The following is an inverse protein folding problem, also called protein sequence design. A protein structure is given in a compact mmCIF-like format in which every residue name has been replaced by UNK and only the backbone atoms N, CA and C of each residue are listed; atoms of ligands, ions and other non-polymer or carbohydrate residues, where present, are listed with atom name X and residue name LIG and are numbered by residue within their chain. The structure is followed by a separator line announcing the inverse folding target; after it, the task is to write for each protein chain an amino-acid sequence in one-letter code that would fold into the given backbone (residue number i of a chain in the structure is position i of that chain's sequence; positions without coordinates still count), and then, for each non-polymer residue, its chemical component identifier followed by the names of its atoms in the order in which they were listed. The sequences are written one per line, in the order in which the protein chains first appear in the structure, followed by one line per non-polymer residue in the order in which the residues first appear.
data_IF_616141563392
#
_entry.id   IF_616141563392
#
_cell.length_a   1.000
_cell.length_b   1.000
_cell.length_c   1.000
_cell.angle_alpha   90.00
_cell.angle_beta   90.00
_cell.angle_gamma   90.00
#
_symmetry.space_group_name_H-M   'P 1'
#
loop_
_entity.id
_entity.type
_entity.pdbx_description
1 polymer ?
#
# COMPACT_ATOMS: atom_id res chain seq x y z
N UNK A 1 12.33 -30.22 -5.53
CA UNK A 1 12.13 -29.98 -6.91
C UNK A 1 10.30 -29.42 -7.25
N UNK A 2 9.69 -30.21 -6.72
CA UNK A 2 8.10 -30.28 -7.42
C UNK A 2 7.36 -29.35 -6.41
N UNK A 3 7.97 -28.29 -5.14
CA UNK A 3 7.56 -27.10 -4.86
C UNK A 3 7.77 -25.69 -5.35
N UNK A 4 8.79 -25.47 -5.98
CA UNK A 4 8.86 -24.38 -6.91
C UNK A 4 8.53 -24.13 -8.22
N UNK A 5 8.33 -25.46 -9.01
CA UNK A 5 6.84 -25.68 -9.99
C UNK A 5 5.40 -24.96 -10.15
N UNK A 6 5.08 -25.59 -8.58
CA UNK A 6 3.70 -25.06 -8.17
C UNK A 6 3.77 -23.14 -7.55
N UNK A 7 4.91 -22.68 -6.92
CA UNK A 7 4.56 -21.47 -6.97
C UNK A 7 4.74 -20.63 -8.18
N UNK A 8 6.26 -20.91 -8.97
CA UNK A 8 6.21 -20.28 -10.30
C UNK A 8 4.63 -20.50 -10.94
N UNK A 9 4.33 -21.09 -11.27
CA UNK A 9 2.67 -21.54 -12.03
C UNK A 9 2.24 -19.96 -11.08
N UNK A 10 1.44 -19.95 -9.83
CA UNK A 10 0.78 -19.03 -8.99
C UNK A 10 1.15 -17.85 -8.85
N UNK A 11 2.47 -17.05 -9.23
CA UNK A 11 2.81 -15.73 -9.36
C UNK A 11 2.77 -15.67 -10.47
N UNK A 12 2.72 -16.25 -11.73
CA UNK A 12 2.35 -16.13 -13.24
C UNK A 12 0.88 -15.82 -13.43
N UNK A 13 0.32 -16.51 -13.29
CA UNK A 13 -1.19 -16.21 -12.98
C UNK A 13 -1.51 -14.99 -12.48
N UNK A 14 -1.46 -14.61 -10.90
CA UNK A 14 -1.42 -13.08 -10.59
C UNK A 14 -1.14 -12.58 -11.37
N UNK A 15 0.35 -12.17 -11.92
CA UNK A 15 1.08 -11.58 -12.75
C UNK A 15 -0.13 -10.75 -13.98
N UNK A 16 -0.41 -11.69 -14.55
CA UNK A 16 -1.39 -12.41 -16.01
C UNK A 16 -3.06 -11.15 -15.74
N UNK A 17 -3.30 -12.01 -14.42
CA UNK A 17 -4.28 -11.23 -13.82
C UNK A 17 -4.64 -10.01 -13.30
N UNK A 18 -3.48 -9.08 -12.40
CA UNK A 18 -2.95 -7.85 -12.52
C UNK A 18 -2.97 -6.87 -14.55
N UNK A 19 -2.06 -8.00 -15.00
CA UNK A 19 -2.25 -7.14 -16.48
C UNK A 19 -3.51 -6.89 -17.21
N UNK A 20 -4.51 -8.23 -17.24
CA UNK A 20 -5.43 -8.32 -17.47
C UNK A 20 -6.32 -6.96 -16.82
N UNK A 21 -6.41 -6.69 -15.61
CA UNK A 21 -7.33 -5.82 -15.19
C UNK A 21 -6.53 -4.26 -15.30
N UNK A 22 -5.40 -3.91 -15.32
CA UNK A 22 -4.52 -2.63 -15.70
C UNK A 22 -4.92 -2.67 -17.05
N UNK A 23 -5.52 -3.51 -17.86
CA UNK A 23 -6.12 -3.27 -19.58
C UNK A 23 -7.58 -2.71 -18.78
N UNK A 24 -8.09 -3.37 -18.39
CA UNK A 24 -9.61 -2.96 -18.47
C UNK A 24 -9.75 -1.61 -17.44
N UNK A 25 -9.12 -1.35 -16.67
CA UNK A 25 -9.28 0.31 -15.97
C UNK A 25 -8.83 1.33 -17.55
N UNK A 26 -7.49 0.91 -18.28
CA UNK A 26 -7.18 1.69 -19.25
C UNK A 26 -8.21 1.58 -20.19
N UNK A 27 -9.25 0.80 -20.57
CA UNK A 27 -10.21 0.77 -21.69
C UNK A 27 -11.37 1.15 -20.81
N UNK A 28 -11.66 1.12 -19.46
CA UNK A 28 -12.59 1.88 -18.76
C UNK A 28 -12.69 3.93 -19.11
N UNK A 29 -11.30 4.02 -18.71
CA UNK A 29 -10.30 5.64 -18.72
C UNK A 29 -11.13 6.14 -19.78
N UNK A 30 -10.49 4.84 -21.03
CA UNK A 30 -10.75 5.89 -22.56
C UNK A 30 -12.37 6.02 -22.66
N UNK A 31 -13.17 5.09 -22.44
CA UNK A 31 -14.75 5.03 -22.13
C UNK A 31 -15.11 6.28 -21.69
N UNK A 32 -14.63 6.44 -20.69
CA UNK A 32 -14.96 7.74 -19.64
C UNK A 32 -14.87 9.14 -20.28
N UNK A 33 -13.28 8.66 -21.05
CA UNK A 33 -12.88 10.15 -21.59
C UNK A 33 -13.39 10.45 -22.84
N UNK A 34 -14.41 9.60 -24.03
CA UNK A 34 -14.98 9.41 -25.18
C UNK A 34 -16.24 10.74 -24.75
N UNK A 35 -16.63 10.00 -23.23
CA UNK A 35 -18.54 9.82 -23.04
C UNK A 35 -18.39 11.62 -22.57
N UNK A 36 -17.27 12.13 -22.03
CA UNK A 36 -16.98 13.38 -21.94
C UNK A 36 -16.40 14.44 -22.86
N UNK A 37 -16.86 13.62 -24.46
CA UNK A 37 -16.40 14.52 -25.12
C UNK A 37 -14.55 14.88 -25.80
N UNK A 38 -13.80 13.75 -25.17
CA UNK A 38 -12.36 14.19 -24.97
C UNK A 38 -12.26 13.71 -26.66
N UNK A 39 -11.55 14.52 -27.52
CA UNK A 39 -10.96 13.74 -28.82
C UNK A 39 -10.45 12.48 -28.40
N UNK A 40 -10.35 11.32 -29.74
CA UNK A 40 -10.30 9.61 -29.57
C UNK A 40 -8.76 9.80 -29.08
N UNK A 41 -8.35 10.66 -30.51
CA UNK A 41 -6.69 10.63 -30.39
C UNK A 41 -5.76 11.04 -28.63
N UNK A 42 -6.43 12.03 -28.24
CA UNK A 42 -5.79 12.07 -26.78
C UNK A 42 -6.44 11.24 -25.66
N UNK A 43 -7.47 10.83 -26.15
CA UNK A 43 -8.33 9.71 -24.59
C UNK A 43 -7.59 8.56 -24.69
N UNK A 44 -6.77 8.13 -26.29
CA UNK A 44 -5.54 7.03 -25.83
C UNK A 44 -4.42 7.19 -25.27
N UNK A 45 -4.24 8.46 -25.33
CA UNK A 45 -2.65 8.39 -24.59
C UNK A 45 -3.09 8.65 -23.24
N UNK A 46 -4.44 9.21 -22.35
CA UNK A 46 -4.61 9.64 -21.38
C UNK A 46 -4.53 8.48 -20.07
N UNK A 47 -4.22 7.28 -20.23
CA UNK A 47 -3.71 5.71 -19.66
C UNK A 47 -4.43 5.63 -18.66
N UNK A 48 -4.25 5.07 -17.61
CA UNK A 48 -4.31 4.76 -16.49
C UNK A 48 -3.45 3.49 -15.93
N UNK A 49 -3.95 3.41 -14.30
CA UNK A 49 -2.66 2.49 -14.29
C UNK A 49 -3.07 1.49 -12.84
N UNK A 50 -3.21 0.28 -12.46
CA UNK A 50 -3.40 -0.22 -11.28
C UNK A 50 -1.62 -0.67 -10.63
N UNK A 51 -2.00 -0.18 -9.41
CA UNK A 51 -0.20 -0.44 -8.11
C UNK A 51 -1.39 -1.27 -6.87
N UNK A 52 -0.40 -2.45 -6.79
CA UNK A 52 -0.70 -3.10 -5.64
C UNK A 52 0.31 -2.44 -4.52
N UNK A 53 -0.69 -3.23 -3.12
CA UNK A 53 0.65 -2.40 -2.11
C UNK A 53 0.22 -3.35 -0.73
N UNK A 54 0.71 -3.30 0.42
CA UNK A 54 0.19 -3.66 1.30
C UNK A 54 0.71 -5.28 1.53
N UNK A 55 0.16 -6.60 1.90
CA UNK A 55 1.04 -7.78 2.05
C UNK A 55 1.26 -8.55 0.66
N UNK A 56 0.46 -8.27 -0.35
CA UNK A 56 0.91 -8.70 -1.53
C UNK A 56 2.50 -7.93 -1.75
N UNK A 57 2.06 -6.86 -2.43
CA UNK A 57 3.79 -5.73 -2.37
C UNK A 57 4.81 -6.22 -1.32
N UNK A 58 4.56 -6.04 -0.48
CA UNK A 58 5.68 -6.65 0.38
C UNK A 58 5.91 -7.83 0.19
N UNK A 59 5.39 -8.88 -0.24
CA UNK A 59 5.87 -10.07 -0.46
C UNK A 59 5.70 -11.40 0.36
N UNK A 60 4.62 -10.46 1.30
CA UNK A 60 4.40 -11.65 2.99
C UNK A 60 2.73 -12.07 3.16
N UNK A 61 2.02 -11.98 1.85
CA UNK A 61 0.88 -12.37 1.83
C UNK A 61 0.78 -13.97 2.05
N UNK A 62 -0.27 -14.72 2.71
CA UNK A 62 -0.48 -16.10 2.22
C UNK A 62 -1.11 -16.75 0.96
N UNK A 63 -1.36 -17.93 0.72
CA UNK A 63 -2.07 -18.12 -0.48
C UNK A 63 -3.74 -18.09 -0.19
N UNK A 64 -4.59 -17.37 -1.03
CA UNK A 64 -5.74 -17.35 -0.60
C UNK A 64 -5.96 -16.05 0.07
N UNK A 65 -4.82 -14.92 0.16
CA UNK A 65 -5.35 -13.41 0.75
C UNK A 65 -5.94 -12.63 0.23
N UNK A 66 -6.51 -11.82 0.06
CA UNK A 66 -7.07 -10.51 -0.47
C UNK A 66 -5.84 -9.77 -1.21
N UNK A 67 -5.95 -9.00 -2.31
CA UNK A 67 -4.61 -8.53 -3.45
C UNK A 67 -5.26 -6.90 -3.10
N UNK A 68 -4.76 -6.35 -2.42
CA UNK A 68 -4.63 -4.95 -2.21
C UNK A 68 -4.02 -3.83 -3.24
N UNK A 69 -5.17 -3.19 -4.53
CA UNK A 69 -4.56 -2.93 -5.47
C UNK A 69 -5.20 -0.71 -5.10
N UNK A 70 -5.00 0.03 -6.13
CA UNK A 70 -5.44 0.81 -6.24
C UNK A 70 -5.39 1.19 -7.50
N UNK A 71 -6.38 2.07 -7.80
CA UNK A 71 -6.83 2.10 -9.70
C UNK A 71 -5.96 3.79 -9.60
N UNK A 72 -5.36 4.42 -10.18
CA UNK A 72 -4.69 5.48 -10.37
C UNK A 72 -5.24 6.15 -11.59
N UNK A 73 -6.14 7.22 -11.51
CA UNK A 73 -6.65 7.81 -12.42
C UNK A 73 -6.27 9.64 -13.10
N UNK A 74 -6.29 9.67 -14.15
CA UNK A 74 -6.14 11.19 -14.32
C UNK A 74 -7.20 12.17 -14.02
N UNK A 75 -7.27 13.91 -13.72
CA UNK A 75 -7.94 14.45 -13.21
C UNK A 75 -8.79 14.63 -13.46
N UNK A 76 -9.17 14.18 -15.08
CA UNK A 76 -10.69 14.40 -15.10
C UNK A 76 -11.70 13.07 -15.35
N UNK A 77 -10.68 12.46 -14.55
CA UNK A 77 -11.98 11.38 -14.28
C UNK A 77 -12.40 11.30 -12.73
N UNK A 78 -13.68 11.45 -12.33
CA UNK A 78 -14.58 11.66 -10.86
C UNK A 78 -14.50 10.23 -10.10
N UNK A 79 -14.11 10.82 -8.59
CA UNK A 79 -14.33 9.27 -7.89
C UNK A 79 -15.98 8.31 -8.03
N UNK A 80 -16.56 9.53 -8.15
CA UNK A 80 -17.93 9.19 -8.51
C UNK A 80 -18.01 8.14 -9.87
N UNK A 81 -17.37 8.78 -10.96
CA UNK A 81 -17.57 7.63 -12.38
C UNK A 81 -17.21 6.17 -11.80
N UNK A 82 -15.98 6.22 -11.01
CA UNK A 82 -15.55 5.07 -10.44
C UNK A 82 -16.49 3.80 -9.36
N UNK A 83 -17.58 4.68 -8.82
CA UNK A 83 -18.41 4.21 -7.98
C UNK A 83 -19.93 3.88 -8.53
N UNK A 84 -20.18 4.23 -9.25
CA UNK A 84 -21.24 4.58 -10.09
C UNK A 84 -21.96 2.86 -10.33
N UNK A 85 -21.36 2.13 -10.29
CA UNK A 85 -21.71 0.58 -10.35
C UNK A 85 -21.42 -0.07 -9.58
N UNK A 86 -20.75 0.36 -8.18
CA UNK A 86 -20.09 -0.53 -7.25
C UNK A 86 -20.65 0.44 -5.60
N UNK A 87 -22.09 0.64 -5.27
CA UNK A 87 -22.32 1.45 -4.18
C UNK A 87 -22.27 1.10 -2.92
N UNK A 88 -21.83 1.34 -2.44
CA UNK A 88 -21.90 1.84 -0.44
C UNK A 88 -20.92 3.23 -0.17
N UNK A 89 -21.41 3.95 0.13
CA UNK A 89 -21.02 5.08 0.48
C UNK A 89 -20.80 5.04 1.94
N UNK A 90 -20.37 4.69 2.91
CA UNK A 90 -19.89 4.94 4.09
C UNK A 90 -18.60 4.84 4.77
N UNK A 91 -18.05 3.80 3.67
CA UNK A 91 -16.39 4.05 4.14
C UNK A 91 -15.30 5.59 4.41
N UNK A 92 -14.88 4.98 5.55
CA UNK A 92 -13.87 6.54 5.37
C UNK A 92 -12.72 6.10 4.17
N UNK A 93 -12.73 5.25 3.55
CA UNK A 93 -11.60 5.68 2.64
C UNK A 93 -12.42 4.26 1.79
N UNK A 94 -13.47 4.36 0.60
CA UNK A 94 -13.29 3.63 -0.14
C UNK A 94 -13.42 2.83 -0.86
N UNK A 95 -13.72 1.35 -0.54
CA UNK A 95 -13.06 0.23 -1.47
C UNK A 95 -14.34 -0.74 -2.30
N UNK A 96 -13.43 -0.76 -3.28
CA UNK A 96 -14.31 -1.78 -4.27
C UNK A 96 -13.80 -3.02 -3.95
N UNK A 97 -14.93 -3.74 -3.07
CA UNK A 97 -14.50 -5.65 -2.81
C UNK A 97 -14.88 -6.27 -4.21
N UNK A 98 -13.91 -7.30 -4.99
CA UNK A 98 -14.49 -7.83 -6.25
C UNK A 98 -13.57 -9.20 -6.28
N UNK A 99 -14.37 -9.97 -6.96
CA UNK A 99 -13.79 -11.55 -7.17
C UNK A 99 -13.42 -11.48 -8.94
N UNK A 100 -11.89 -11.24 -8.67
CA UNK A 100 -11.55 -11.58 -10.12
C UNK A 100 -11.08 -12.64 -10.60
N UNK A 101 -11.68 -13.23 -11.49
CA UNK A 101 -10.99 -15.08 -12.26
C UNK A 101 -10.85 -15.81 -10.65
N UNK A 102 -11.40 -15.60 -9.53
CA UNK A 102 -10.96 -16.31 -8.10
C UNK A 102 -10.22 -15.65 -7.51
N UNK A 103 -9.67 -14.62 -7.40
CA UNK A 103 -8.69 -13.84 -6.57
C UNK A 103 -9.88 -12.55 -5.76
N UNK A 104 -9.61 -12.30 -4.42
CA UNK A 104 -10.45 -11.15 -4.26
C UNK A 104 -8.99 -10.07 -3.78
N UNK A 105 -10.07 -9.20 -4.92
CA UNK A 105 -9.29 -7.84 -4.91
C UNK A 105 -9.68 -6.80 -3.93
N UNK A 106 -9.25 -6.11 -3.07
CA UNK A 106 -9.60 -4.37 -2.57
C UNK A 106 -8.80 -3.49 -3.29
N UNK A 107 -10.05 -3.23 -4.04
CA UNK A 107 -9.37 -2.18 -4.88
C UNK A 107 -10.05 -0.64 -4.90
N UNK A 108 -8.93 0.51 -4.03
CA UNK A 108 -9.15 1.55 -4.10
C UNK A 108 -9.02 2.69 -5.30
N UNK A 109 -9.39 3.55 -5.21
CA UNK A 109 -8.84 4.48 -6.42
C UNK A 109 -8.53 6.04 -5.75
N UNK A 110 -8.01 6.65 -6.66
CA UNK A 110 -6.77 7.80 -6.76
C UNK A 110 -7.24 8.56 -7.83
N UNK A 111 -7.76 9.65 -7.95
CA UNK A 111 -6.97 10.61 -9.23
C UNK A 111 -6.18 11.83 -8.74
N UNK A 112 -5.05 11.63 -9.77
CA UNK A 112 -4.38 12.82 -9.69
C UNK A 112 -4.31 13.94 -10.56
N UNK A 113 -3.77 15.28 -9.83
CA UNK A 113 -3.88 16.49 -11.18
C UNK A 113 -3.10 16.18 -11.93
N UNK A 114 -2.95 15.16 -12.97
CA UNK A 114 -2.23 15.58 -14.02
C UNK A 114 -3.46 15.07 -15.15
N UNK A 115 -2.89 15.14 -15.93
CA UNK A 115 -3.47 15.01 -17.67
C UNK A 115 -3.41 13.53 -18.49
N UNK A 116 -2.27 13.46 -18.00
CA UNK A 116 -1.96 11.66 -18.46
C UNK A 116 -1.19 11.12 -17.29
N UNK A 117 -1.38 9.53 -17.51
CA UNK A 117 -0.84 8.76 -16.59
C UNK A 117 -0.26 7.71 -17.17
N UNK A 118 1.75 8.09 -17.46
CA UNK A 118 2.51 7.25 -17.61
C UNK A 118 2.66 6.24 -16.81
N UNK A 119 3.04 4.89 -17.79
CA UNK A 119 3.35 3.02 -17.01
C UNK A 119 4.25 3.45 -16.15
N UNK A 120 5.27 4.51 -16.58
CA UNK A 120 6.98 4.54 -15.80
C UNK A 120 6.31 5.42 -14.10
N UNK A 121 5.40 5.53 -14.15
CA UNK A 121 5.25 6.69 -12.78
C UNK A 121 5.52 5.98 -11.58
N UNK A 122 5.85 6.70 -10.63
CA UNK A 122 6.64 6.50 -9.95
C UNK A 122 5.82 7.57 -8.41
N UNK A 123 4.77 6.60 -7.83
CA UNK A 123 3.84 7.30 -6.68
C UNK A 123 4.24 7.69 -5.21
N UNK A 124 5.71 7.42 -5.19
CA UNK A 124 6.50 8.14 -4.17
C UNK A 124 6.73 9.67 -4.22
N UNK A 125 6.85 10.12 -5.67
CA UNK A 125 7.30 11.51 -5.85
C UNK A 125 5.95 12.41 -4.95
N UNK A 126 6.51 12.99 -3.88
CA UNK A 126 5.73 14.29 -3.23
C UNK A 126 5.01 15.49 -3.82
N UNK A 127 5.35 15.68 -5.07
CA UNK A 127 5.02 16.69 -5.90
C UNK A 127 3.82 15.69 -6.59
N UNK A 128 3.32 14.96 -6.78
CA UNK A 128 2.03 14.12 -7.20
C UNK A 128 1.02 14.42 -5.88
N UNK A 129 1.34 14.65 -4.80
CA UNK A 129 0.72 14.76 -3.54
C UNK A 129 -0.19 16.49 -3.47
N UNK A 130 0.38 17.75 -4.03
CA UNK A 130 0.18 18.55 -4.07
C UNK A 130 -0.77 19.01 -4.71
N UNK A 131 -1.79 19.86 -4.55
CA UNK A 131 -3.35 20.24 -4.81
C UNK A 131 -4.45 18.84 -4.93
N UNK A 132 -4.05 17.54 -4.14
CA UNK A 132 -5.09 16.57 -4.64
C UNK A 132 -6.12 16.68 -3.35
N UNK A 133 -7.34 16.53 -3.03
CA UNK A 133 -8.13 16.30 -2.26
C UNK A 133 -7.68 14.95 -1.39
N UNK A 134 -7.95 15.09 -0.01
CA UNK A 134 -7.72 14.24 1.09
C UNK A 134 -7.98 12.63 0.99
N UNK A 135 -9.23 12.47 0.53
CA UNK A 135 -9.70 10.85 0.20
C UNK A 135 -8.38 10.21 -0.65
N UNK A 136 -8.05 11.19 -1.87
CA UNK A 136 -6.82 10.11 -3.00
C UNK A 136 -5.44 10.36 -2.22
N UNK A 137 -5.08 11.89 -1.15
CA UNK A 137 -4.13 11.25 -0.48
C UNK A 137 -3.74 10.23 0.21
N UNK A 138 -4.88 9.81 1.24
CA UNK A 138 -5.06 8.61 2.30
C UNK A 138 -5.33 7.45 0.95
N UNK A 139 -5.92 7.00 0.20
CA UNK A 139 -5.66 5.91 -1.04
C UNK A 139 -4.41 5.63 -1.26
N UNK A 140 -3.40 6.96 -1.79
CA UNK A 140 -1.93 6.91 -2.01
C UNK A 140 -1.18 6.36 -1.28
N UNK A 141 -1.37 6.34 -0.01
CA UNK A 141 -0.66 6.25 0.69
C UNK A 141 0.09 4.70 1.40
N UNK A 142 -1.05 3.92 1.29
CA UNK A 142 -0.63 2.66 0.80
C UNK A 142 0.13 2.01 0.35
N UNK A 143 0.24 2.62 -1.10
CA UNK A 143 1.31 2.11 -2.19
C UNK A 143 3.00 3.05 -1.03
N UNK A 144 2.64 4.38 -1.56
CA UNK A 144 3.66 4.93 -1.22
C UNK A 144 4.68 4.80 0.49
N UNK A 145 3.73 3.94 1.34
CA UNK A 145 4.53 3.53 2.62
C UNK A 145 4.63 2.04 2.45
N UNK A 146 4.36 1.39 1.19
CA UNK A 146 4.97 0.03 1.14
C UNK A 146 5.92 0.06 0.69
N UNK A 147 5.88 1.01 -0.69
CA UNK A 147 7.35 1.18 -1.74
C UNK A 147 8.37 1.33 -0.74
N UNK A 148 8.20 2.78 0.23
CA UNK A 148 9.34 3.41 0.66
C UNK A 148 9.70 2.36 2.00
N UNK A 149 8.66 1.25 2.75
CA UNK A 149 9.42 0.18 3.30
C UNK A 149 10.34 -0.61 2.85
N UNK A 150 10.20 -0.96 1.35
CA UNK A 150 10.86 -1.72 0.62
C UNK A 150 12.12 -1.25 0.25
N UNK A 151 12.35 0.56 0.26
CA UNK A 151 13.33 1.27 -0.07
C UNK A 151 14.52 1.25 1.10
N UNK A 152 13.90 1.09 2.18
CA UNK A 152 14.36 1.74 3.54
C UNK A 152 15.10 0.18 4.34
N UNK A 153 14.89 -0.93 3.45
CA UNK A 153 15.50 -1.81 4.12
C UNK A 153 16.84 -2.67 3.47
N UNK A 154 17.76 -3.01 4.17
CA UNK A 154 18.84 -3.18 3.14
C UNK A 154 18.55 -4.84 2.62
N UNK A 155 18.05 -5.53 2.92
CA UNK A 155 17.96 -7.30 2.11
C UNK A 155 16.30 -7.32 2.66
N UNK A 156 15.63 -7.57 0.86
CA UNK A 156 14.43 -7.39 1.32
C UNK A 156 13.94 -9.16 1.36
N UNK A 157 14.83 -9.97 0.76
CA UNK A 157 14.35 -11.08 1.05
C UNK A 157 14.24 -11.61 2.92
N UNK A 158 15.51 -11.23 3.33
CA UNK A 158 15.37 -11.96 4.81
C UNK A 158 14.41 -10.75 5.66
N UNK A 159 14.08 -9.73 5.55
CA UNK A 159 13.03 -8.70 5.97
C UNK A 159 12.00 -9.65 5.50
N UNK A 160 11.55 -10.09 4.17
CA UNK A 160 9.95 -10.74 4.19
C UNK A 160 9.87 -11.92 5.26
N UNK A 161 10.95 -12.91 5.60
CA UNK A 161 10.92 -14.15 5.78
C UNK A 161 10.60 -13.71 7.72
N UNK A 162 11.43 -12.60 7.93
CA UNK A 162 11.52 -11.86 9.18
C UNK A 162 10.12 -11.71 9.09
N UNK A 163 9.55 -10.81 8.62
CA UNK A 163 7.65 -10.01 8.83
C UNK A 163 6.36 -11.42 8.66
N UNK A 164 6.94 -11.88 7.39
CA UNK A 164 6.27 -13.49 7.51
C UNK A 164 6.13 -14.23 9.14
N UNK A 165 7.20 -14.86 9.65
CA UNK A 165 7.02 -15.46 10.98
C UNK A 165 6.77 -14.40 12.03
N UNK A 166 7.08 -13.20 12.00
CA UNK A 166 6.48 -12.01 12.88
C UNK A 166 5.03 -11.92 13.08
N UNK A 167 4.57 -11.67 11.57
CA UNK A 167 2.92 -11.54 11.19
C UNK A 167 1.93 -13.12 11.94
N UNK A 168 2.59 -14.07 11.74
CA UNK A 168 2.57 -15.30 11.90
C UNK A 168 2.56 -15.51 13.80
N UNK A 169 3.29 -15.54 13.96
CA UNK A 169 3.05 -15.14 15.90
C UNK A 169 2.38 -14.42 15.93
N UNK A 170 1.93 -12.91 15.45
CA UNK A 170 0.64 -11.90 15.73
C UNK A 170 -0.51 -12.52 15.85
N UNK A 171 -0.38 -13.18 14.70
CA UNK A 171 -1.71 -13.88 14.74
C UNK A 171 -2.77 -15.31 15.69
N UNK A 172 -1.05 -16.00 16.08
CA UNK A 172 -1.49 -16.83 16.75
C UNK A 172 -1.32 -17.33 18.09
N UNK A 173 -0.97 -15.82 19.06
CA UNK A 173 -0.80 -15.71 19.83
C UNK A 173 -1.64 -14.23 20.53
N UNK A 174 -2.59 -13.76 19.86
CA UNK A 174 -3.47 -12.82 19.92
C UNK A 174 -3.44 -11.75 19.79
N UNK A 175 -2.17 -11.59 19.25
CA UNK A 175 -1.36 -9.42 19.30
C UNK A 175 -1.77 -9.54 17.77
N UNK A 176 -2.89 -9.58 17.34
CA UNK A 176 -3.29 -9.24 16.09
C UNK A 176 -4.37 -7.94 16.35
N UNK A 177 -4.71 -7.20 15.13
CA UNK A 177 -5.02 -5.91 14.79
C UNK A 177 -7.23 -5.99 15.54
N UNK A 178 -7.37 -7.21 15.05
CA UNK A 178 -8.36 -7.72 15.15
C UNK A 178 -8.82 -7.37 16.94
N UNK A 179 -8.49 -8.04 17.63
CA UNK A 179 -8.43 -7.58 19.91
C UNK A 179 -7.38 -6.18 19.97
N UNK A 180 -7.30 -4.98 19.02
CA UNK A 180 -6.88 -4.11 19.13
C UNK A 180 -4.97 -4.17 19.33
N UNK A 181 -4.50 -4.52 19.05
CA UNK A 181 -2.89 -4.49 18.91
C UNK A 181 -2.91 -3.66 17.47
N UNK A 182 -1.27 -4.05 16.94
CA UNK A 182 -0.82 -3.23 15.72
C UNK A 182 -1.25 -4.24 14.97
N UNK A 183 -1.93 -3.28 13.60
CA UNK A 183 -2.11 -3.91 12.59
C UNK A 183 -0.54 -4.40 11.39
N UNK A 184 -1.38 -4.65 9.96
CA UNK A 184 0.07 -5.26 9.24
C UNK A 184 0.89 -4.55 8.57
N UNK A 185 0.54 -3.27 9.01
CA UNK A 185 1.48 -1.89 8.15
C UNK A 185 2.79 -1.88 9.53
N UNK A 186 2.41 -1.33 10.57
CA UNK A 186 2.69 -1.40 12.06
C UNK A 186 3.93 -2.60 12.17
N UNK A 187 3.63 -3.85 12.30
CA UNK A 187 4.27 -5.29 12.18
C UNK A 187 5.37 -4.97 11.11
N UNK A 188 5.30 -4.51 10.05
CA UNK A 188 6.05 -4.22 9.14
C UNK A 188 7.24 -3.31 9.00
N UNK A 189 6.91 -1.93 9.89
CA UNK A 189 7.71 -1.05 10.19
C UNK A 189 8.61 -1.48 11.07
N UNK A 190 8.21 -2.23 12.10
CA UNK A 190 9.45 -2.20 13.49
C UNK A 190 9.95 -4.04 12.97
N UNK A 191 9.51 -4.58 12.14
CA UNK A 191 10.61 -4.98 11.46
C UNK A 191 11.79 -4.71 10.48
N UNK A 192 11.13 -3.48 9.72
CA UNK A 192 12.10 -2.59 8.91
C UNK A 192 13.29 -2.20 9.27
N UNK A 193 12.40 -1.15 11.00
CA UNK A 193 13.55 -0.85 11.95
C UNK A 193 14.72 -1.68 11.88
N UNK A 194 14.39 -3.24 12.88
CA UNK A 194 15.05 -4.07 12.95
C UNK A 194 16.30 -4.48 11.99
N UNK A 195 15.77 -4.43 10.75
CA UNK A 195 16.55 -4.63 9.81
C UNK A 195 17.54 -3.50 9.50
N UNK A 196 17.53 -2.48 9.85
CA UNK A 196 18.09 -0.98 9.85
C UNK A 196 19.11 -1.35 10.84
N UNK A 197 18.71 -2.01 12.08
CA UNK A 197 19.60 -1.68 12.82
C UNK A 197 20.78 -2.96 12.77
N UNK A 198 20.17 -3.94 11.84
CA UNK A 198 21.08 -5.09 11.61
C UNK A 198 21.58 -5.81 10.45
N UNK A 199 21.50 -4.76 9.61
CA UNK A 199 21.62 -5.27 8.06
C UNK A 199 21.96 -6.52 7.63
N UNK A 200 23.46 -6.87 8.07
CA UNK A 200 23.84 -7.99 7.85
C UNK A 200 23.31 -9.53 8.28
N UNK A 201 22.34 -8.85 8.96
CA UNK A 201 21.46 -10.39 9.94
C UNK A 201 20.77 -11.30 9.21
N UNK A 202 21.02 -12.52 9.57
CA UNK A 202 19.57 -13.63 8.68
C UNK A 202 18.64 -13.62 9.12
N UNK A 203 17.62 -14.04 8.43
CA UNK A 203 15.89 -13.91 8.95
C UNK A 203 16.01 -14.30 10.49
N UNK A 204 16.41 -15.36 10.82
CA UNK A 204 16.63 -15.96 12.25
C UNK A 204 16.74 -15.49 13.51
N UNK A 205 18.57 -14.21 13.13
CA UNK A 205 18.97 -13.30 13.79
C UNK A 205 17.63 -12.41 13.85
N UNK A 206 17.49 -11.79 12.63
CA UNK A 206 16.21 -10.47 12.20
C UNK A 206 15.29 -10.55 13.68
N UNK A 207 14.63 -12.37 13.26
CA UNK A 207 13.45 -12.43 14.05
C UNK A 207 14.15 -12.72 15.86
N UNK A 208 14.95 -13.08 16.41
CA UNK A 208 15.09 -13.22 17.66
C UNK A 208 15.67 -11.21 18.03
N UNK A 209 16.28 -10.54 17.24
CA UNK A 209 16.53 -9.44 17.50
C UNK A 209 15.53 -7.98 17.91
N UNK A 210 14.58 -8.54 16.63
CA UNK A 210 13.13 -7.70 16.79
C UNK A 210 12.31 -7.95 18.13
N UNK A 211 12.95 -9.46 19.18
CA UNK A 211 12.31 -9.45 20.28
C UNK A 211 12.96 -8.45 21.49
N UNK A 212 13.73 -8.60 21.03
CA UNK A 212 15.10 -8.10 22.37
C UNK A 212 14.89 -6.60 22.05
N UNK A 213 15.19 -5.46 21.09
CA UNK A 213 14.87 -4.35 20.44
C UNK A 213 13.57 -4.02 21.31
N UNK A 214 12.65 -4.65 20.86
CA UNK A 214 11.37 -4.11 21.37
C UNK A 214 10.29 -4.06 23.02
N UNK A 215 11.46 -4.89 23.45
CA UNK A 215 11.22 -5.61 24.74
C UNK A 215 12.26 -4.64 25.63
N UNK A 216 12.91 -3.70 25.34
CA UNK A 216 13.75 -2.24 25.62
C UNK A 216 13.82 -1.30 25.16
N UNK A 217 12.59 -0.91 23.93
CA UNK A 217 12.09 0.12 23.63
C UNK A 217 11.79 1.02 24.50
N UNK A 218 12.34 2.50 24.47
CA UNK A 218 11.50 3.10 25.59
C UNK A 218 9.51 4.01 25.30
N UNK A 219 9.17 3.18 25.06
CA UNK A 219 8.00 3.92 24.87
C UNK A 219 7.58 4.41 25.54
N UNK A 220 6.68 5.80 24.98
CA UNK A 220 5.91 6.13 23.93
C UNK A 220 6.53 6.15 22.92
N UNK A 221 7.98 6.17 22.98
CA UNK A 221 8.74 7.05 21.83
C UNK A 221 8.54 6.39 20.61
N UNK A 222 8.64 7.25 19.10
CA UNK A 222 8.18 6.96 17.86
C UNK A 222 9.26 6.04 17.29
N UNK A 223 8.56 4.70 16.75
CA UNK A 223 9.92 4.09 15.88
C UNK A 223 9.72 4.34 14.27
N UNK A 224 11.00 5.08 14.16
CA UNK A 224 11.06 6.27 12.74
C UNK A 224 12.01 4.97 12.28
N UNK A 225 11.62 5.06 10.71
CA UNK A 225 12.40 4.46 9.73
C UNK A 225 13.84 5.82 8.71
N UNK A 226 13.01 6.56 8.28
CA UNK A 226 13.43 7.81 8.36
C UNK A 226 13.37 9.28 8.86
N UNK A 227 13.83 10.18 9.08
CA UNK A 227 13.47 11.54 9.51
C UNK A 227 12.07 12.04 8.97
N UNK A 228 11.65 12.89 9.07
CA UNK A 228 10.31 13.20 9.07
C UNK A 228 11.19 14.46 7.94
N UNK A 229 10.28 13.98 7.06
CA UNK A 229 10.25 15.01 5.88
C UNK A 229 9.43 16.56 5.82
N UNK A 230 10.66 17.74 5.55
CA UNK A 230 9.73 19.51 6.48
C UNK A 230 9.29 19.56 4.53
N UNK A 231 8.83 19.14 3.93
CA UNK A 231 8.11 19.22 2.93
C UNK A 231 6.83 20.00 3.00
N UNK A 232 6.47 21.09 2.97
CA UNK A 232 4.97 21.46 2.68
C UNK A 232 4.27 21.61 1.52
N UNK A 233 3.44 20.00 1.65
CA UNK A 233 2.48 20.33 0.97
C UNK A 233 0.82 20.14 1.01
N UNK A 234 0.69 21.30 1.88
CA UNK A 234 -0.60 22.24 1.63
C UNK A 234 -1.49 21.06 2.68
N UNK A 235 -1.40 20.36 3.53
CA UNK A 235 -1.88 19.62 4.01
C UNK A 235 -0.92 19.05 5.76
N UNK A 236 -1.95 18.29 6.91
CA UNK A 236 -0.56 18.09 8.03
C UNK A 236 -0.16 16.98 8.38
N UNK A 237 1.20 16.97 7.85
CA UNK A 237 2.01 16.03 8.20
C UNK A 237 2.14 15.44 9.63
N UNK A 238 1.76 14.43 10.10
CA UNK A 238 2.72 13.88 10.91
C UNK A 238 3.83 13.81 11.74
N UNK A 239 3.97 14.75 12.75
CA UNK A 239 5.42 15.10 12.99
C UNK A 239 5.98 14.49 14.97
N UNK A 240 6.49 13.53 15.05
CA UNK A 240 6.43 13.07 16.22
C UNK A 240 7.23 13.78 17.25
N UNK A 241 7.37 14.80 16.66
CA UNK A 241 8.37 16.01 17.72
C UNK A 241 7.44 17.15 18.10
N UNK A 242 6.26 17.58 17.18
CA UNK A 242 4.88 18.19 17.35
C UNK A 242 4.19 17.56 17.94
N UNK A 243 3.92 16.38 17.69
CA UNK A 243 2.18 16.12 18.33
C UNK A 243 3.16 15.37 19.88
N UNK A 244 2.78 16.63 20.65
CA UNK A 244 2.55 16.48 22.15
C UNK A 244 1.59 15.20 22.47
N UNK A 245 1.36 14.15 23.09
CA UNK A 245 0.83 12.96 23.21
C UNK A 245 -0.59 13.14 23.63
N UNK A 246 -1.51 13.87 23.39
CA UNK A 246 -2.99 13.44 23.71
C UNK A 246 -3.31 12.17 23.69
N UNK A 247 -3.54 11.15 24.70
CA UNK A 247 -3.40 9.79 25.11
C UNK A 247 -4.78 9.09 24.22
N UNK A 248 -5.12 9.54 23.31
CA UNK A 248 -6.36 9.19 22.03
C UNK A 248 -5.44 8.70 21.14
N UNK A 249 -6.14 7.28 21.17
CA UNK A 249 -5.95 6.48 19.85
C UNK A 249 -5.94 6.30 18.59
N UNK A 250 -5.24 7.48 17.73
CA UNK A 250 -4.48 7.79 16.49
C UNK A 250 -4.16 7.23 16.21
N UNK A 251 -3.15 5.73 16.72
CA UNK A 251 -2.38 5.24 15.74
C UNK A 251 -2.92 4.33 14.64
N UNK A 252 -4.60 4.25 14.64
CA UNK A 252 -5.40 3.03 13.44
C UNK A 252 -5.99 4.55 12.39
N UNK A 253 -5.93 5.65 12.79
CA UNK A 253 -6.46 6.46 11.94
C UNK A 253 -6.12 6.95 10.87
N UNK A 254 -4.63 7.05 10.71
CA UNK A 254 -3.96 7.68 10.01
C UNK A 254 -2.82 7.30 9.11
N UNK A 255 -2.46 6.29 9.23
CA UNK A 255 -2.17 5.15 7.83
C UNK A 255 -2.67 4.67 6.72
#
# INVERSE_FOLDING_TARGET
MVNKCLFDNAEEREKRKKSKLNQLVKEWIYEVSINRNMPGNVAEHVGGKIYTFGSYRLGVHHKGADIDALCVAPRHIDRSDYFTSFLRKEAFVPVIKMNFDGIEIDLLFARLALKEIPDSMDLRDDMLLKNLDQKCVRSLNGCRVTDEILRLVPNIENFRLALRTIKLWAKTRIYSNVLGYLGGVSWAMLVARTCQLYPNAVAATLIHKFFMVFSKWQWPQPVLLKPPDNVNLGFPVWDPRVCQFKTDLYFSKQL
#
